data_IF_146754200460
#
_entry.id   IF_146754200460
#
_cell.length_a   1.000
_cell.length_b   1.000
_cell.length_c   1.000
_cell.angle_alpha   90.00
_cell.angle_beta   90.00
_cell.angle_gamma   90.00
#
_symmetry.space_group_name_H-M   'P 1'
#
loop_
_entity.id
_entity.type
_entity.pdbx_description
1 polymer ?
#
# COMPACT_ATOMS: atom_id res chain seq x y z
N UNK A 1 1.54 22.90 -6.50
CA UNK A 1 0.56 22.08 -7.49
C UNK A 1 0.56 20.76 -5.91
N UNK A 2 -0.75 20.50 -5.72
CA UNK A 2 -1.00 19.43 -4.50
C UNK A 2 -1.03 18.86 -4.88
N UNK A 3 -0.51 17.12 -4.40
CA UNK A 3 -0.49 15.68 -4.74
C UNK A 3 -1.73 15.47 -4.64
N UNK A 4 -2.52 14.81 -6.35
CA UNK A 4 -4.16 13.76 -5.83
C UNK A 4 -3.81 12.64 -5.45
N UNK A 5 -4.27 12.50 -4.30
CA UNK A 5 -4.55 10.84 -4.12
C UNK A 5 -4.40 9.97 -5.54
N UNK A 6 -3.42 8.61 -5.16
CA UNK A 6 -3.48 7.98 -6.40
C UNK A 6 -5.09 7.13 -6.77
N UNK A 7 -5.67 7.98 -7.83
CA UNK A 7 -6.67 6.92 -8.06
C UNK A 7 -7.05 5.88 -8.53
N UNK A 8 -6.14 5.19 -8.86
CA UNK A 8 -5.85 3.06 -8.36
C UNK A 8 -6.37 2.74 -7.36
N UNK A 9 -6.18 3.25 -6.01
CA UNK A 9 -6.54 2.21 -5.00
C UNK A 9 -7.40 2.88 -4.03
N UNK A 10 -8.10 2.57 -3.16
CA UNK A 10 -9.59 3.13 -2.49
C UNK A 10 -9.84 2.36 -1.39
N UNK A 11 -9.31 3.06 0.23
CA UNK A 11 -9.90 2.79 1.05
C UNK A 11 -11.63 2.69 0.58
N UNK A 12 -12.43 1.76 0.87
CA UNK A 12 -13.46 2.07 1.30
C UNK A 12 -14.30 1.39 2.53
N UNK A 13 -14.82 2.02 3.17
CA UNK A 13 -15.29 1.77 5.04
C UNK A 13 -16.21 1.23 4.94
N UNK A 14 -16.52 -0.29 5.17
CA UNK A 14 -17.49 -1.04 5.39
C UNK A 14 -18.72 -0.82 6.65
N UNK A 15 -17.83 -1.07 7.51
CA UNK A 15 -18.21 -1.17 8.72
C UNK A 15 -17.86 -0.09 9.85
N UNK A 16 -18.17 0.14 10.66
CA UNK A 16 -17.01 1.24 11.74
C UNK A 16 -15.51 0.35 12.05
N UNK A 17 -15.99 -0.72 11.82
CA UNK A 17 -14.91 -1.53 12.00
C UNK A 17 -13.92 -2.36 10.81
N UNK A 18 -14.51 -1.97 9.82
CA UNK A 18 -13.65 -3.23 8.74
C UNK A 18 -13.91 -1.98 7.46
N UNK A 19 -12.55 -2.35 6.71
CA UNK A 19 -12.75 -1.68 5.68
C UNK A 19 -11.90 -2.04 4.25
N UNK A 20 -12.08 -2.10 3.14
CA UNK A 20 -11.63 -2.71 2.13
C UNK A 20 -10.74 -1.97 1.09
N UNK A 21 -9.16 -2.67 1.00
CA UNK A 21 -8.62 -1.68 -0.49
C UNK A 21 -9.50 -2.14 -1.74
N UNK A 22 -9.18 -1.58 -2.31
CA UNK A 22 -10.01 -2.01 -4.03
C UNK A 22 -8.79 -1.18 -4.73
N UNK A 23 -8.73 -2.08 -5.96
CA UNK A 23 -8.05 -1.98 -7.07
C UNK A 23 -8.82 -0.95 -8.35
N UNK A 24 -8.68 0.23 -8.90
CA UNK A 24 -10.09 0.65 -9.66
C UNK A 24 -9.61 -0.05 -11.08
N UNK A 25 -7.90 -0.07 -11.41
CA UNK A 25 -7.17 -1.12 -12.30
C UNK A 25 -8.66 -1.90 -13.03
N UNK A 26 -9.32 -2.78 -11.96
CA UNK A 26 -9.68 -3.59 -12.15
C UNK A 26 -11.37 -3.66 -12.26
N UNK A 27 -12.02 -4.20 -13.24
CA UNK A 27 -13.43 -4.22 -13.06
C UNK A 27 -14.70 -4.06 -12.13
N UNK A 28 -15.66 -4.14 -11.80
CA UNK A 28 -16.19 -3.87 -10.70
C UNK A 28 -16.38 -5.54 -9.84
N UNK A 29 -16.49 -6.50 -10.64
CA UNK A 29 -17.03 -7.73 -10.68
C UNK A 29 -15.67 -8.53 -10.51
N UNK A 30 -14.53 -7.83 -11.26
CA UNK A 30 -12.97 -8.88 -11.42
C UNK A 30 -13.18 -9.16 -9.79
N UNK A 31 -12.11 -10.47 -9.53
CA UNK A 31 -12.07 -10.55 -8.10
C UNK A 31 -10.82 -10.31 -7.59
N UNK A 32 -9.95 -10.04 -8.43
CA UNK A 32 -8.52 -8.92 -8.16
C UNK A 32 -8.96 -7.66 -7.76
N UNK A 33 -9.77 -6.65 -8.23
CA UNK A 33 -10.23 -5.84 -7.39
C UNK A 33 -10.15 -5.41 -6.30
N UNK A 34 -10.39 -6.02 -5.35
CA UNK A 34 -10.12 -6.30 -3.89
C UNK A 34 -8.75 -6.77 -3.64
N UNK A 35 -8.43 -5.84 -3.04
CA UNK A 35 -6.60 -5.66 -2.67
C UNK A 35 -6.20 -6.94 -1.31
N UNK A 36 -7.39 -6.25 -0.67
CA UNK A 36 -7.07 -6.68 1.20
C UNK A 36 -8.44 -6.24 1.95
N UNK A 37 -8.67 -7.06 3.20
CA UNK A 37 -9.56 -6.66 4.18
C UNK A 37 -8.95 -6.12 5.06
N UNK A 38 -9.66 -5.32 5.67
CA UNK A 38 -8.91 -4.40 6.78
C UNK A 38 -9.74 -4.39 8.36
N UNK A 39 -9.19 -4.96 9.27
CA UNK A 39 -9.96 -4.74 10.46
C UNK A 39 -9.52 -4.09 11.75
N UNK A 40 -10.37 -3.61 12.37
CA UNK A 40 -9.96 -2.84 13.59
C UNK A 40 -10.33 -3.75 14.82
N UNK A 41 -8.53 -3.94 15.07
CA UNK A 41 -8.61 -5.06 16.36
C UNK A 41 -8.59 -4.09 18.00
N UNK A 42 -7.96 -2.89 17.84
CA UNK A 42 -8.40 -1.63 18.45
C UNK A 42 -8.14 -0.13 18.69
N UNK A 43 -7.64 0.46 19.52
CA UNK A 43 -7.88 2.10 19.05
C UNK A 43 -6.97 2.05 18.59
N UNK A 44 -5.68 1.52 18.28
CA UNK A 44 -4.53 1.87 17.60
C UNK A 44 -3.83 0.69 16.68
N UNK A 45 -4.65 0.16 16.33
CA UNK A 45 -4.23 -1.47 15.60
C UNK A 45 -5.30 -2.26 14.62
N UNK A 46 -5.18 -2.14 13.63
CA UNK A 46 -5.48 -2.89 12.31
C UNK A 46 -4.73 -3.98 11.76
N UNK A 47 -5.88 -5.09 11.59
CA UNK A 47 -4.94 -6.13 10.77
C UNK A 47 -5.80 -6.36 9.56
N UNK A 48 -4.71 -6.64 8.83
CA UNK A 48 -4.83 -6.89 6.91
C UNK A 48 -5.06 -7.91 6.87
N UNK A 49 -5.85 -8.30 5.93
CA UNK A 49 -6.23 -9.67 5.61
C UNK A 49 -6.02 -9.61 3.76
N UNK A 50 -4.62 -10.05 3.14
CA UNK A 50 -4.07 -9.66 2.26
C UNK A 50 -4.86 -10.65 0.68
N UNK A 51 -5.49 -10.27 -0.34
CA UNK A 51 -6.44 -11.03 -0.76
C UNK A 51 -5.54 -11.48 -2.28
N UNK A 52 -4.54 -10.36 -2.50
CA UNK A 52 -3.55 -10.15 -2.95
C UNK A 52 -2.25 -10.58 -2.61
N UNK A 53 -1.40 -11.93 -2.87
CA UNK A 53 -0.41 -12.09 -2.61
C UNK A 53 0.91 -10.92 -2.61
N UNK A 54 1.13 -9.93 -1.38
CA UNK A 54 1.37 -9.08 -1.77
C UNK A 54 2.56 -8.95 -0.06
N UNK A 55 3.83 -9.28 -0.65
CA UNK A 55 4.80 -8.68 0.88
C UNK A 55 4.58 -7.76 1.75
N UNK A 56 3.88 -7.27 2.25
CA UNK A 56 3.28 -6.09 3.34
C UNK A 56 3.21 -6.73 4.44
N UNK A 57 3.31 -5.96 5.65
CA UNK A 57 2.55 -6.34 6.53
C UNK A 57 1.31 -6.76 6.97
N UNK A 58 1.17 -7.33 7.97
CA UNK A 58 -0.30 -7.70 8.35
C UNK A 58 -0.94 -6.80 9.25
N UNK A 59 -0.16 -5.98 10.25
CA UNK A 59 -0.39 -4.79 11.30
C UNK A 59 -0.07 -3.64 11.24
N UNK A 60 -1.03 -2.87 11.17
CA UNK A 60 -0.18 -1.78 11.41
C UNK A 60 -1.32 -1.01 12.37
N UNK A 61 -1.26 0.88 12.13
CA UNK A 61 -1.81 1.79 13.10
C UNK A 61 -3.13 2.41 12.77
N UNK A 62 -3.15 2.28 11.63
CA UNK A 62 -4.55 2.35 10.79
C UNK A 62 -4.65 2.03 9.38
N UNK A 63 -6.20 2.05 9.22
CA UNK A 63 -6.26 1.93 8.08
C UNK A 63 -5.71 2.40 6.49
N UNK A 64 -5.67 3.97 7.10
CA UNK A 64 -5.05 4.80 5.92
C UNK A 64 -3.80 4.47 5.80
N UNK A 65 -2.88 3.89 6.82
CA UNK A 65 -1.84 2.74 6.58
C UNK A 65 -1.42 2.07 5.97
N UNK A 66 -2.45 1.13 5.88
CA UNK A 66 -2.60 -0.26 4.99
C UNK A 66 -2.36 0.52 3.49
N UNK A 67 -3.26 1.52 3.44
CA UNK A 67 -3.55 2.19 1.83
C UNK A 67 -2.25 2.78 1.25
N UNK A 68 -1.51 3.34 2.68
CA UNK A 68 -0.79 3.75 2.15
C UNK A 68 0.71 3.37 1.63
N UNK A 69 0.84 2.20 2.35
CA UNK A 69 2.13 1.09 1.95
C UNK A 69 1.38 -0.01 0.71
N UNK A 70 0.05 0.24 0.56
CA UNK A 70 -0.14 -0.88 -0.77
C UNK A 70 0.10 0.19 -1.90
N UNK A 71 0.21 1.86 -1.90
CA UNK A 71 -0.23 2.54 -2.75
C UNK A 71 1.75 2.56 -3.04
N UNK A 72 2.82 2.68 -1.90
CA UNK A 72 3.96 2.45 -2.33
C UNK A 72 4.35 1.72 -2.88
N UNK A 73 3.66 0.89 -2.67
CA UNK A 73 4.30 -1.19 -3.14
C UNK A 73 3.69 -0.61 -4.70
N UNK A 74 2.95 -0.24 -4.91
CA UNK A 74 2.73 0.07 -6.63
C UNK A 74 3.10 1.02 -7.54
N UNK A 75 4.11 2.14 -6.68
CA UNK A 75 4.37 3.20 -6.86
C UNK A 75 4.81 2.77 -8.13
N UNK A 76 4.94 3.88 -9.56
CA UNK A 76 5.95 3.72 -10.44
C UNK A 76 7.71 3.80 -10.55
N UNK A 77 8.33 3.11 -10.86
CA UNK A 77 10.18 2.87 -10.70
C UNK A 77 10.71 4.74 -10.73
N UNK A 78 9.70 5.02 -11.35
CA UNK A 78 10.76 6.66 -11.36
C UNK A 78 10.36 7.33 -10.40
N UNK A 79 9.15 6.89 -9.67
CA UNK A 79 9.21 7.69 -8.14
C UNK A 79 10.05 7.33 -7.08
N UNK A 80 10.65 6.23 -7.37
CA UNK A 80 11.61 5.66 -6.64
C UNK A 80 12.76 5.61 -7.01
N UNK A 81 13.30 7.00 -7.73
CA UNK A 81 14.25 7.00 -8.50
C UNK A 81 15.88 6.36 -7.74
N UNK A 82 16.44 5.73 -8.37
CA UNK A 82 17.45 4.96 -8.16
C UNK A 82 18.67 5.61 -6.82
N UNK A 83 18.72 5.15 -6.24
CA UNK A 83 19.63 6.03 -5.18
C UNK A 83 20.91 5.91 -6.00
N UNK A 84 21.78 6.46 -6.38
CA UNK A 84 22.91 6.81 -6.86
C UNK A 84 24.06 5.94 -5.51
N UNK A 85 24.37 4.69 -6.04
CA UNK A 85 25.05 4.02 -4.79
C UNK A 85 26.33 4.87 -4.40
N UNK A 86 26.27 5.10 -3.11
CA UNK A 86 27.88 5.38 -2.40
C UNK A 86 28.55 4.89 -2.59
N UNK A 87 28.60 4.18 -3.12
CA UNK A 87 29.90 3.72 -2.74
C UNK A 87 30.59 3.25 -3.30
N UNK A 88 30.42 3.58 -3.45
CA UNK A 88 31.65 3.11 -3.72
C UNK A 88 32.02 3.08 -3.86
N UNK A 89 32.88 3.05 -3.04
CA UNK A 89 33.57 2.73 -3.66
C UNK A 89 34.27 3.45 -3.30
N UNK A 90 34.61 3.11 -3.30
CA UNK A 90 35.37 3.24 -3.20
C UNK A 90 36.04 2.76 -2.92
N UNK A 91 36.01 2.62 -3.53
CA UNK A 91 36.71 2.36 -3.28
C UNK A 91 37.47 2.65 -2.97
N UNK A 92 37.84 2.75 -3.22
CA UNK A 92 38.47 2.44 -3.20
C UNK A 92 39.26 2.79 -3.30
N UNK A 93 39.75 2.67 -3.39
CA UNK A 93 40.42 2.73 -2.90
C UNK A 93 40.89 2.68 -3.12
N UNK A 94 41.08 2.85 -2.91
CA UNK A 94 41.42 2.19 -3.01
C UNK A 94 42.23 1.92 -2.45
#
# INVERSE_FOLDING_TARGET
MFTMPDPRFELRKITDTEWLILDHRYEPNDSRRTVACVYQLDAVEVEVLWLRNLPLATSYMSAADVLDDVQRFHAPARDRRPVPIPHRPPLATA
#
